data_IF_943717125860
#
_entry.id   IF_943717125860
#
_cell.length_a   1.000
_cell.length_b   1.000
_cell.length_c   1.000
_cell.angle_alpha   90.00
_cell.angle_beta   90.00
_cell.angle_gamma   90.00
#
_symmetry.space_group_name_H-M   'P 1'
#
loop_
_entity.id
_entity.type
_entity.pdbx_description
1 polymer ?
#
# COMPACT_ATOMS: atom_id res chain seq x y z
N UNK A 1 17.30 -2.80 8.09
CA UNK A 1 16.04 -3.81 9.09
C UNK A 1 14.98 -2.50 9.26
N UNK A 2 13.63 -2.83 8.86
CA UNK A 2 12.32 -2.09 8.74
C UNK A 2 12.56 -1.50 10.56
N UNK A 3 12.31 -0.82 10.43
CA UNK A 3 11.96 -0.23 12.47
C UNK A 3 10.10 -0.52 12.27
N UNK A 4 9.56 -1.22 13.07
CA UNK A 4 7.78 -1.75 13.06
C UNK A 4 7.17 -0.24 12.61
N UNK A 5 7.16 0.94 12.65
CA UNK A 5 6.71 1.80 12.19
C UNK A 5 6.96 2.80 11.11
N UNK A 6 7.86 2.32 10.21
CA UNK A 6 8.24 3.20 8.79
C UNK A 6 7.54 2.32 7.53
N UNK A 7 7.20 3.11 7.05
CA UNK A 7 6.65 2.61 5.92
C UNK A 7 8.22 1.93 4.81
N UNK A 8 7.46 1.07 4.50
CA UNK A 8 8.73 -0.11 3.42
C UNK A 8 8.53 -0.08 2.17
N UNK A 9 9.39 0.25 1.11
CA UNK A 9 9.42 0.15 -0.32
C UNK A 9 8.52 -1.25 -0.50
N UNK A 10 8.68 -1.93 0.58
CA UNK A 10 7.60 -3.74 -0.17
C UNK A 10 6.10 -3.00 -0.43
N UNK A 11 6.26 -1.86 0.57
CA UNK A 11 4.30 -1.73 0.47
C UNK A 11 4.55 -0.90 -1.32
N UNK A 12 4.93 -0.49 -1.86
CA UNK A 12 4.50 0.03 -3.85
C UNK A 12 5.21 -0.82 -4.14
N UNK A 13 6.02 -2.07 -4.00
CA UNK A 13 6.85 -3.12 -4.56
C UNK A 13 5.63 -3.98 -4.68
N UNK A 14 4.76 -4.34 -3.68
CA UNK A 14 3.02 -5.75 -4.00
C UNK A 14 2.31 -4.99 -4.36
N UNK A 15 1.89 -3.71 -4.32
CA UNK A 15 1.07 -3.37 -4.60
C UNK A 15 1.22 -2.50 -6.37
N UNK A 16 2.38 -2.24 -6.54
CA UNK A 16 3.01 -1.70 -7.69
C UNK A 16 3.01 -3.26 -8.46
N UNK A 17 2.87 -4.67 -8.48
CA UNK A 17 2.72 -5.88 -9.09
C UNK A 17 1.59 -6.39 -9.21
N UNK A 18 0.35 -5.77 -8.92
CA UNK A 18 -0.94 -6.02 -8.59
C UNK A 18 -1.69 -7.11 -7.28
N UNK A 19 -0.75 -7.10 -6.40
CA UNK A 19 -0.71 -8.62 -5.77
C UNK A 19 -1.64 -7.20 -4.51
N UNK A 20 -2.43 -8.23 -3.91
CA UNK A 20 -2.78 -7.48 -2.50
C UNK A 20 -2.19 -7.35 -1.59
N UNK A 21 -1.76 -6.56 -0.20
CA UNK A 21 -0.98 -6.12 0.64
C UNK A 21 -1.92 -6.17 1.60
N UNK A 22 -1.49 -6.91 3.06
CA UNK A 22 -2.15 -7.02 4.67
C UNK A 22 -0.70 -6.46 4.78
N UNK A 23 -0.94 -5.37 5.76
CA UNK A 23 0.51 -4.94 6.60
C UNK A 23 -0.20 -4.44 7.65
N UNK A 24 1.04 -4.19 8.78
CA UNK A 24 0.35 -3.48 10.20
C UNK A 24 0.14 -2.24 10.03
N UNK A 25 -0.41 -1.89 10.67
CA UNK A 25 -1.14 0.15 10.91
C UNK A 25 0.12 0.81 11.19
N UNK A 26 0.10 1.31 10.12
CA UNK A 26 1.41 2.48 10.17
C UNK A 26 1.12 4.13 9.74
N UNK A 27 1.45 4.93 10.30
CA UNK A 27 0.45 6.37 10.38
C UNK A 27 0.69 6.32 8.35
N UNK A 28 2.03 6.45 8.04
CA UNK A 28 2.62 6.75 7.12
C UNK A 28 1.98 6.32 5.72
N UNK A 29 1.53 4.50 5.90
CA UNK A 29 1.00 4.09 5.11
C UNK A 29 -0.70 4.37 4.96
N UNK A 30 -1.20 5.10 6.19
CA UNK A 30 -2.58 5.59 5.60
C UNK A 30 -2.47 7.28 5.35
N UNK A 31 -1.21 8.00 5.25
CA UNK A 31 -1.09 9.27 4.04
C UNK A 31 -0.90 8.76 3.30
N UNK A 32 -0.50 7.76 2.70
CA UNK A 32 -0.30 7.34 1.04
C UNK A 32 -1.73 6.55 0.56
N UNK A 33 -2.59 5.58 1.36
CA UNK A 33 -3.71 4.47 0.56
C UNK A 33 -4.41 4.38 1.93
N UNK A 34 -5.50 4.59 1.08
CA UNK A 34 -6.48 4.21 1.97
C UNK A 34 -6.69 2.82 2.72
N UNK A 35 -7.07 2.40 3.61
CA UNK A 35 -7.48 1.03 4.06
C UNK A 35 -8.53 -0.04 3.94
N UNK A 36 -9.09 -0.82 3.52
CA UNK A 36 -9.66 -1.71 2.73
C UNK A 36 -10.06 -0.88 1.55
N UNK A 37 -9.75 0.09 0.80
CA UNK A 37 -9.66 0.33 -0.86
C UNK A 37 -8.74 0.17 -1.33
N UNK A 38 -7.27 0.26 -1.22
CA UNK A 38 -5.75 0.37 -2.00
C UNK A 38 -4.91 -0.93 -1.62
N UNK A 39 -4.89 -1.21 0.10
CA UNK A 39 -4.25 -1.83 0.87
C UNK A 39 -5.26 -2.22 1.89
N UNK A 40 -5.08 -3.33 3.04
CA UNK A 40 -5.67 -3.50 4.16
C UNK A 40 -4.63 -3.40 5.43
N UNK A 41 -4.68 -2.67 6.49
CA UNK A 41 -3.78 -2.74 7.74
C UNK A 41 -4.58 -4.05 8.85
N UNK A 42 -3.32 -4.00 9.90
CA UNK A 42 -3.86 -4.56 11.15
C UNK A 42 -3.35 -3.68 12.46
N UNK A 43 -4.10 -3.87 13.67
CA UNK A 43 -3.03 -3.51 14.83
C UNK A 43 -2.96 -4.45 16.11
N UNK A 44 -3.36 -5.55 15.50
CA UNK A 44 -2.93 -6.46 16.72
C UNK A 44 -2.91 -7.88 15.77
N UNK A 45 -2.54 -9.19 16.53
CA UNK A 45 -2.13 -10.84 15.72
C UNK A 45 -4.33 -10.96 15.41
N UNK A 46 -4.65 -10.71 16.41
CA UNK A 46 -6.22 -11.38 16.40
C UNK A 46 -7.02 -10.73 15.29
N UNK A 47 -6.86 -9.66 15.15
CA UNK A 47 -7.20 -9.09 13.66
C UNK A 47 -6.07 -9.35 12.04
N UNK A 48 -5.01 -9.39 12.56
CA UNK A 48 -4.26 -10.16 11.60
C UNK A 48 -5.24 -11.43 11.30
N UNK A 49 -5.42 -12.36 11.84
CA UNK A 49 -5.51 -13.72 11.64
C UNK A 49 -7.14 -13.44 11.42
N UNK A 50 -8.14 -13.01 11.80
CA UNK A 50 -9.47 -12.36 11.37
C UNK A 50 -9.34 -12.27 9.62
N UNK A 51 -8.72 -10.71 9.65
CA UNK A 51 -8.47 -10.53 8.10
C UNK A 51 -7.73 -11.20 7.14
N UNK A 52 -6.76 -12.70 7.05
CA UNK A 52 -6.42 -13.43 6.74
C UNK A 52 -7.67 -14.75 6.43
N UNK A 53 -8.06 -14.96 7.24
CA UNK A 53 -9.35 -15.84 7.21
C UNK A 53 -10.45 -15.52 6.31
N UNK A 54 -10.73 -14.19 6.56
CA UNK A 54 -11.69 -13.22 5.69
C UNK A 54 -11.26 -13.20 4.06
N UNK A 55 -10.09 -12.48 3.58
CA UNK A 55 -10.04 -12.40 2.59
C UNK A 55 -9.32 -13.93 2.12
N UNK A 56 -8.90 -15.10 2.60
CA UNK A 56 -9.07 -16.29 1.90
C UNK A 56 -10.37 -16.48 1.39
N UNK A 57 -11.62 -16.55 1.93
CA UNK A 57 -12.78 -16.41 1.34
C UNK A 57 -13.77 -16.01 0.50
N UNK A 58 -12.54 -14.38 0.71
CA UNK A 58 -13.93 -13.22 -0.45
C UNK A 58 -12.39 -12.72 -1.20
N UNK A 59 -12.12 -13.76 -2.12
CA UNK A 59 -11.79 -13.64 -3.24
C UNK A 59 -11.51 -12.44 -4.40
N UNK A 60 -13.01 -12.17 -4.53
CA UNK A 60 -13.39 -11.20 -5.23
C UNK A 60 -13.30 -9.43 -4.65
N UNK A 61 -13.30 -9.85 -3.16
CA UNK A 61 -12.80 -8.32 -2.76
C UNK A 61 -11.42 -8.04 -2.91
N UNK A 62 -10.97 -9.25 -1.91
CA UNK A 62 -9.19 -9.28 -2.23
C UNK A 62 -8.97 -8.95 -3.61
N UNK A 63 -9.28 -8.90 -4.72
CA UNK A 63 -8.24 -8.89 -5.99
C UNK A 63 -9.10 -7.40 -6.51
N UNK A 64 -9.96 -6.96 -6.28
CA UNK A 64 -10.71 -5.82 -6.20
C UNK A 64 -9.59 -4.28 -5.40
N UNK A 65 -9.53 -4.89 -3.98
CA UNK A 65 -8.38 -3.87 -3.07
C UNK A 65 -7.11 -4.17 -4.13
N UNK A 66 -6.37 -5.29 -4.74
CA UNK A 66 -5.04 -5.59 -5.45
C UNK A 66 -5.17 -4.54 -6.04
N UNK A 67 -6.29 -4.79 -7.57
CA UNK A 67 -6.31 -3.79 -8.86
C UNK A 67 -5.80 -2.34 -8.22
N UNK A 68 -7.53 -1.21 -7.02
CA UNK A 68 -7.06 -0.10 -6.42
C UNK A 68 -6.02 0.06 -6.30
N UNK A 69 -4.86 -0.98 -5.26
CA UNK A 69 -3.58 -0.48 -4.91
C UNK A 69 -2.69 0.01 -6.32
N UNK A 70 -2.81 -1.39 -7.10
CA UNK A 70 -2.10 -1.03 -8.10
C UNK A 70 -2.54 0.23 -8.79
N UNK A 71 -3.67 0.42 -9.62
CA UNK A 71 -3.70 1.77 -9.97
C UNK A 71 -3.20 2.97 -9.29
N UNK A 72 -3.20 3.43 -7.76
CA UNK A 72 -2.94 4.28 -6.71
C UNK A 72 -1.43 4.04 -7.16
N UNK A 73 -0.61 3.64 -6.82
CA UNK A 73 0.77 2.99 -7.06
C UNK A 73 1.37 3.99 -8.66
N UNK A 74 0.90 3.07 -9.98
CA UNK A 74 0.96 3.46 -11.33
C UNK A 74 0.93 4.99 -11.64
N UNK A 75 -0.47 5.22 -10.59
CA UNK A 75 -0.93 6.84 -10.86
C UNK A 75 0.11 7.54 -10.32
N UNK A 76 0.59 7.67 -8.93
CA UNK A 76 1.04 8.46 -8.25
C UNK A 76 2.73 8.32 -7.25
N UNK A 77 3.08 6.89 -7.97
CA UNK A 77 3.96 6.31 -7.15
C UNK A 77 5.07 6.12 -7.49
N UNK A 78 5.37 5.99 -9.14
CA UNK A 78 6.35 5.69 -9.84
C UNK A 78 7.63 6.25 -9.25
N UNK A 79 9.06 5.80 -9.59
CA UNK A 79 9.95 6.65 -9.77
C UNK A 79 9.62 7.81 -10.56
N UNK A 80 9.21 7.73 -11.58
CA UNK A 80 9.06 9.17 -12.34
C UNK A 80 8.17 10.09 -11.67
N UNK A 81 7.21 9.75 -11.40
CA UNK A 81 6.54 10.85 -10.48
C UNK A 81 7.25 11.09 -9.09
N UNK A 82 7.85 10.39 -8.87
CA UNK A 82 8.59 11.12 -7.38
C UNK A 82 10.31 12.00 -8.27
N UNK A 83 10.72 11.69 -9.09
CA UNK A 83 11.76 12.45 -10.23
C UNK A 83 11.01 13.50 -9.93
N UNK A 84 10.01 13.64 -10.89
CA UNK A 84 9.27 14.99 -10.96
C UNK A 84 8.72 16.07 -10.17
N UNK A 85 8.62 15.55 -9.24
CA UNK A 85 8.53 15.64 -8.03
C UNK A 85 9.72 16.74 -7.12
N UNK A 86 10.59 15.80 -7.23
CA UNK A 86 12.11 16.40 -6.80
C UNK A 86 12.60 17.80 -7.72
N UNK A 87 11.76 17.51 -8.91
CA UNK A 87 12.97 18.48 -9.84
C UNK A 87 11.89 19.74 -9.75
N UNK A 88 10.41 19.79 -9.58
CA UNK A 88 9.66 20.75 -9.18
C UNK A 88 9.64 21.20 -7.98
N UNK A 89 9.94 20.58 -7.08
CA UNK A 89 10.32 20.98 -5.52
C UNK A 89 11.54 21.91 -5.44
N UNK A 90 12.54 21.32 -5.99
CA UNK A 90 13.81 22.04 -6.61
C UNK A 90 13.55 23.57 -7.19
N UNK A 91 12.89 23.49 -7.65
CA UNK A 91 12.73 24.42 -8.83
C UNK A 91 13.71 24.28 -10.21
N UNK A 92 13.76 23.07 -10.48
CA UNK A 92 14.42 23.01 -11.63
C UNK A 92 13.79 22.12 -12.83
N UNK A 93 12.17 22.38 -12.66
CA UNK A 93 11.35 22.06 -13.71
C UNK A 93 10.08 22.70 -13.48
#
# INVERSE_FOLDING_TARGET
>A
MSRRNELNLRVFEVLGSGQFLLTNAVEEVQTLFNPAYHLDVYSNADELLDKIEFYLKEETSRNEIANNGYREVLNKHTLENRASQILRDAGLY
#
